data_IF_403307668807
#
_entry.id   IF_403307668807
#
_cell.length_a   1.000
_cell.length_b   1.000
_cell.length_c   1.000
_cell.angle_alpha   90.00
_cell.angle_beta   90.00
_cell.angle_gamma   90.00
#
_symmetry.space_group_name_H-M   'P 1'
#
loop_
_entity.id
_entity.type
_entity.pdbx_description
1 polymer ?
#
# COMPACT_ATOMS: atom_id res chain seq x y z
N UNK A 1 19.02 1.31 9.63
CA UNK A 1 17.82 1.79 9.88
C UNK A 1 16.89 1.36 8.70
N UNK A 2 15.97 0.47 9.39
CA UNK A 2 14.61 -0.40 8.49
C UNK A 2 14.00 0.93 7.63
N UNK A 3 14.19 0.73 6.49
CA UNK A 3 13.16 1.94 6.02
C UNK A 3 12.06 0.58 5.35
N UNK A 4 11.04 1.21 5.46
CA UNK A 4 9.56 0.37 5.28
C UNK A 4 9.56 0.56 4.23
N UNK A 5 8.80 -0.45 3.59
CA UNK A 5 8.01 -0.32 2.07
C UNK A 5 7.67 0.77 1.56
N UNK A 6 8.43 1.19 -0.12
CA UNK A 6 7.93 2.28 -0.49
C UNK A 6 6.10 1.94 -0.89
N UNK A 7 5.86 2.99 -0.94
CA UNK A 7 4.18 2.88 -1.11
C UNK A 7 4.37 2.53 -2.83
N UNK A 8 3.62 1.72 -3.67
CA UNK A 8 3.96 1.25 -4.95
C UNK A 8 3.06 2.70 -5.88
N UNK A 9 2.64 3.77 -5.28
CA UNK A 9 2.22 4.98 -6.12
C UNK A 9 3.46 6.10 -5.88
N UNK A 10 3.57 6.53 -4.87
CA UNK A 10 4.26 7.84 -4.65
C UNK A 10 5.10 7.64 -4.35
N UNK A 11 5.97 6.67 -3.97
CA UNK A 11 7.35 6.21 -3.23
C UNK A 11 7.65 6.41 -2.17
N UNK A 12 6.82 7.03 -1.24
CA UNK A 12 6.83 7.68 0.29
C UNK A 12 7.08 6.34 1.38
N UNK A 13 8.10 6.51 1.89
CA UNK A 13 8.45 5.50 2.94
C UNK A 13 7.47 4.97 3.57
N UNK A 14 6.77 3.47 3.58
CA UNK A 14 5.43 3.39 4.57
C UNK A 14 5.81 2.85 6.04
N UNK A 15 5.18 2.76 6.98
CA UNK A 15 5.20 2.15 8.20
C UNK A 15 5.77 0.38 7.91
N UNK A 16 5.21 0.23 7.34
CA UNK A 16 5.46 -1.44 6.65
C UNK A 16 6.98 -1.80 6.66
N UNK A 17 7.23 -2.75 7.80
CA UNK A 17 8.65 -3.59 7.03
C UNK A 17 8.61 -4.53 5.92
N UNK A 18 9.50 -4.45 5.16
CA UNK A 18 9.34 -5.83 4.01
C UNK A 18 9.18 -7.20 4.05
N UNK A 19 9.63 -7.27 5.11
CA UNK A 19 9.23 -9.09 5.53
C UNK A 19 8.39 -8.96 6.60
N UNK A 20 7.20 -8.30 6.45
CA UNK A 20 5.81 -8.17 6.98
C UNK A 20 5.03 -9.13 5.79
N UNK A 21 4.90 -10.21 6.50
CA UNK A 21 4.11 -11.34 5.96
C UNK A 21 2.59 -10.38 5.13
N UNK A 22 2.67 -10.31 4.30
CA UNK A 22 1.54 -9.54 3.00
C UNK A 22 -0.13 -9.73 4.28
N UNK A 23 -0.40 -10.75 4.04
CA UNK A 23 -1.84 -10.89 5.04
C UNK A 23 -1.81 -10.18 6.68
N UNK A 24 -0.89 -9.35 7.24
CA UNK A 24 -0.78 -9.18 7.97
C UNK A 24 -0.79 -7.10 8.11
N UNK A 25 -0.73 -7.35 6.32
CA UNK A 25 -0.49 -5.49 6.20
C UNK A 25 -1.32 -4.73 5.19
N UNK A 26 -1.93 -3.72 6.16
CA UNK A 26 -2.53 -3.00 5.96
C UNK A 26 -2.45 -2.17 4.72
N UNK A 27 -3.38 -1.50 3.91
CA UNK A 27 -3.11 -0.96 2.32
C UNK A 27 -2.10 -1.59 1.48
N UNK A 28 -2.22 -3.08 1.62
CA UNK A 28 -1.45 -3.87 0.72
C UNK A 28 -2.63 -4.72 -0.51
N UNK A 29 -2.08 -3.89 -1.99
CA UNK A 29 -2.62 -4.27 -2.65
C UNK A 29 -2.17 -5.91 -3.65
N UNK A 30 -2.67 -7.03 -3.80
CA UNK A 30 -2.03 -8.37 -4.25
C UNK A 30 -2.08 -7.91 -5.76
N UNK A 31 -0.50 -7.82 -5.77
CA UNK A 31 -0.45 -7.99 -7.40
C UNK A 31 0.21 -6.49 -7.36
N UNK A 32 -0.19 -5.65 -6.90
CA UNK A 32 0.67 -4.10 -6.96
C UNK A 32 1.27 -3.28 -5.83
N UNK A 33 1.27 -4.29 -4.66
CA UNK A 33 2.07 -4.10 -3.79
C UNK A 33 1.53 -2.83 -2.41
N UNK A 34 2.70 -2.59 -1.81
CA UNK A 34 2.37 -2.08 -0.51
C UNK A 34 1.98 -0.20 -0.90
N UNK A 35 0.74 0.05 -0.25
CA UNK A 35 0.52 1.66 -0.15
C UNK A 35 1.18 2.02 0.85
N UNK A 36 0.95 3.47 0.48
CA UNK A 36 0.32 4.52 2.13
C UNK A 36 -0.84 4.86 2.10
N UNK A 37 -1.55 4.82 3.39
CA UNK A 37 -2.77 5.06 3.87
C UNK A 37 -3.65 6.39 2.99
N UNK A 38 -2.88 7.48 2.35
CA UNK A 38 -3.59 8.27 1.80
C UNK A 38 -3.43 7.74 0.66
N UNK A 39 -2.80 7.10 -0.16
CA UNK A 39 -2.63 6.30 -1.72
C UNK A 39 -4.02 5.48 -1.35
N UNK A 40 -3.80 4.45 -0.78
CA UNK A 40 -4.82 3.55 -0.82
C UNK A 40 -6.35 4.12 -0.18
N UNK A 41 -6.66 5.33 0.29
CA UNK A 41 -8.00 5.88 0.59
C UNK A 41 -8.40 6.75 -0.88
N UNK A 42 -7.78 7.35 -1.31
CA UNK A 42 -7.59 7.53 -2.63
C UNK A 42 -8.04 6.73 -3.66
N UNK A 43 -7.44 5.74 -3.55
CA UNK A 43 -7.79 4.13 -4.56
C UNK A 43 -9.51 4.11 -4.07
N UNK A 44 -10.01 3.74 -3.25
CA UNK A 44 -11.33 3.31 -2.25
C UNK A 44 -12.17 4.42 -2.26
N UNK A 45 -11.81 5.90 -2.51
CA UNK A 45 -12.90 6.81 -3.14
C UNK A 45 -12.88 6.58 -4.33
N UNK A 46 -12.02 6.02 -5.46
CA UNK A 46 -12.36 6.46 -6.12
C UNK A 46 -13.35 4.88 -7.26
N UNK A 47 -14.55 5.45 -7.73
CA UNK A 47 -15.55 4.74 -8.18
C UNK A 47 -14.72 3.81 -9.39
N UNK A 48 -14.02 4.20 -10.13
CA UNK A 48 -13.45 3.72 -11.48
C UNK A 48 -12.28 2.87 -10.72
N UNK A 49 -11.68 3.07 -9.94
CA UNK A 49 -10.58 1.92 -9.16
C UNK A 49 -10.94 0.82 -8.33
N UNK A 50 -11.96 1.01 -7.84
CA UNK A 50 -12.77 -0.17 -6.78
C UNK A 50 -12.53 -1.43 -7.12
N UNK A 51 -12.12 -2.02 -8.25
CA UNK A 51 -11.96 -3.24 -9.00
C UNK A 51 -10.89 -3.75 -8.49
N UNK A 52 -9.61 -3.01 -8.17
CA UNK A 52 -8.07 -2.74 -7.49
C UNK A 52 -8.22 -3.07 -6.16
N UNK A 53 -9.16 -3.15 -5.33
CA UNK A 53 -9.41 -3.16 -3.88
C UNK A 53 -10.08 -4.60 -3.40
#
# INVERSE_FOLDING_TARGET
MNQGEPCALCQQATEIEKNTPSYMREHYIDGAGQLCEHCYEEIAQNKEWHNLL
#
